data_IF_227122347349
#
_entry.id   IF_227122347349
#
_cell.length_a   1.000
_cell.length_b   1.000
_cell.length_c   1.000
_cell.angle_alpha   90.00
_cell.angle_beta   90.00
_cell.angle_gamma   90.00
#
_symmetry.space_group_name_H-M   'P 1'
#
loop_
_entity.id
_entity.type
_entity.pdbx_description
1 polymer ?
#
# COMPACT_ATOMS: atom_id res chain seq x y z
N UNK A 1 -24.18 -49.88 1.08
CA UNK A 1 -22.59 -48.89 1.03
C UNK A 1 -23.17 -47.94 -0.28
N UNK A 2 -23.55 -46.88 0.55
CA UNK A 2 -24.24 -45.77 -0.76
C UNK A 2 -23.50 -44.60 -1.00
N UNK A 3 -22.97 -44.46 -2.36
CA UNK A 3 -22.31 -43.69 -3.44
C UNK A 3 -23.48 -42.84 -3.55
N UNK A 4 -22.81 -41.54 -2.88
CA UNK A 4 -24.05 -40.17 -3.01
C UNK A 4 -23.21 -39.44 -4.09
N UNK A 5 -23.91 -39.75 -5.53
CA UNK A 5 -23.69 -38.63 -6.34
C UNK A 5 -24.74 -37.15 -6.15
N UNK A 6 -23.83 -36.66 -5.95
CA UNK A 6 -23.95 -35.21 -5.73
C UNK A 6 -23.99 -34.14 -7.07
N UNK A 7 -24.97 -34.05 -7.76
CA UNK A 7 -24.60 -33.31 -9.21
C UNK A 7 -25.00 -31.84 -8.51
N UNK A 8 -24.92 -30.90 -9.34
CA UNK A 8 -25.67 -29.63 -9.63
C UNK A 8 -25.58 -28.27 -9.09
N UNK A 9 -24.60 -27.05 -9.65
CA UNK A 9 -24.38 -25.75 -9.24
C UNK A 9 -23.37 -25.49 -8.54
N UNK A 10 -22.30 -25.94 -9.31
CA UNK A 10 -20.35 -25.16 -8.37
C UNK A 10 -20.47 -23.86 -9.57
N UNK A 11 -21.27 -22.46 -9.16
CA UNK A 11 -20.46 -21.63 -9.13
C UNK A 11 -19.59 -21.26 -7.68
N UNK A 12 -18.42 -21.58 -8.80
CA UNK A 12 -17.25 -21.31 -8.07
C UNK A 12 -17.47 -19.66 -7.38
N UNK A 13 -17.13 -19.27 -6.14
CA UNK A 13 -17.65 -17.74 -5.61
C UNK A 13 -16.67 -16.77 -5.88
N UNK A 14 -15.43 -17.46 -6.76
CA UNK A 14 -14.50 -16.36 -7.59
C UNK A 14 -14.61 -16.73 -8.66
N UNK A 15 -15.17 -15.65 -9.98
CA UNK A 15 -14.45 -15.23 -10.93
C UNK A 15 -13.04 -15.43 -11.23
N UNK A 16 -12.37 -16.23 -11.99
CA UNK A 16 -11.24 -16.39 -12.33
C UNK A 16 -11.37 -15.16 -13.58
N UNK A 17 -10.44 -14.00 -13.58
CA UNK A 17 -10.44 -13.27 -14.80
C UNK A 17 -9.68 -13.64 -16.05
N UNK A 18 -10.12 -13.57 -17.28
CA UNK A 18 -10.29 -13.77 -18.36
C UNK A 18 -8.37 -13.68 -18.41
N UNK A 19 -7.56 -14.64 -18.80
CA UNK A 19 -6.20 -14.50 -18.75
C UNK A 19 -5.26 -13.50 -20.15
N UNK A 20 -6.42 -12.95 -20.61
CA UNK A 20 -6.08 -11.74 -21.37
C UNK A 20 -5.44 -10.40 -20.68
N UNK A 21 -5.90 -10.21 -19.55
CA UNK A 21 -5.31 -9.41 -18.44
C UNK A 21 -4.15 -9.19 -18.29
N UNK A 22 -3.36 -10.06 -18.46
CA UNK A 22 -1.53 -10.15 -18.01
C UNK A 22 -1.01 -9.75 -19.77
N UNK A 23 -1.75 -9.62 -20.79
CA UNK A 23 -0.79 -9.17 -21.94
C UNK A 23 -0.25 -7.92 -21.59
N UNK A 24 -0.33 -7.35 -20.78
CA UNK A 24 0.12 -5.75 -20.42
C UNK A 24 1.43 -5.58 -19.91
N UNK A 25 2.56 -6.82 -20.26
CA UNK A 25 3.86 -7.18 -19.53
C UNK A 25 4.45 -5.85 -19.75
N UNK A 26 4.54 -5.02 -21.20
CA UNK A 26 5.12 -4.43 -21.79
C UNK A 26 5.15 -3.25 -21.35
N UNK A 27 3.75 -2.91 -20.17
CA UNK A 27 3.68 -1.10 -19.49
C UNK A 27 4.67 -1.45 -18.59
N UNK A 28 4.83 -2.38 -17.79
CA UNK A 28 5.80 -2.79 -16.60
C UNK A 28 7.35 -2.12 -16.98
N UNK A 29 8.05 -1.40 -16.99
CA UNK A 29 9.63 -0.86 -17.23
C UNK A 29 10.37 -2.00 -16.49
N UNK A 30 10.29 -2.93 -15.69
CA UNK A 30 10.86 -4.09 -15.26
C UNK A 30 10.37 -5.59 -16.11
N UNK A 31 9.68 -5.55 -16.81
CA UNK A 31 9.34 -6.73 -17.36
C UNK A 31 10.08 -6.42 -19.20
N UNK A 32 9.33 -5.01 -19.68
CA UNK A 32 9.76 -4.53 -20.85
C UNK A 32 11.61 -4.69 -20.90
N UNK A 33 12.23 -4.26 -19.62
CA UNK A 33 13.96 -4.35 -19.69
C UNK A 33 14.55 -5.55 -19.33
N UNK A 34 13.66 -6.14 -18.69
CA UNK A 34 13.87 -7.78 -18.84
C UNK A 34 13.86 -8.39 -20.15
N UNK A 35 13.22 -8.40 -20.66
CA UNK A 35 12.66 -8.37 -22.47
C UNK A 35 13.57 -8.11 -23.16
N UNK A 36 14.00 -6.51 -23.20
CA UNK A 36 14.86 -6.14 -23.73
C UNK A 36 16.50 -6.69 -23.69
N UNK A 37 16.73 -7.23 -22.25
CA UNK A 37 18.30 -7.35 -22.17
C UNK A 37 18.14 -8.92 -22.71
N UNK A 38 17.23 -9.77 -22.45
CA UNK A 38 17.32 -11.31 -22.78
C UNK A 38 17.49 -11.01 -24.98
N UNK A 39 16.57 -10.28 -25.17
CA UNK A 39 16.81 -9.78 -26.40
C UNK A 39 17.85 -9.73 -27.07
N UNK A 40 18.83 -8.77 -26.30
CA UNK A 40 20.16 -8.27 -26.22
C UNK A 40 20.75 -10.03 -26.87
N UNK A 41 20.87 -10.65 -25.87
CA UNK A 41 21.11 -12.58 -26.07
C UNK A 41 20.44 -12.99 -27.04
N UNK A 42 19.21 -12.70 -27.95
CA UNK A 42 18.70 -13.17 -28.86
C UNK A 42 17.66 -14.67 -28.32
N UNK A 43 17.73 -14.21 -26.68
CA UNK A 43 16.42 -15.43 -26.11
C UNK A 43 15.53 -14.83 -25.63
N UNK A 44 14.33 -15.21 -25.57
CA UNK A 44 13.13 -14.90 -25.53
C UNK A 44 12.42 -15.49 -23.98
N UNK A 45 11.83 -14.84 -22.58
CA UNK A 45 10.85 -15.39 -21.97
C UNK A 45 9.62 -16.42 -22.06
N UNK A 46 9.18 -17.31 -22.41
CA UNK A 46 7.59 -17.66 -22.88
C UNK A 46 6.89 -17.44 -21.33
N UNK A 47 7.22 -17.17 -19.97
CA UNK A 47 6.45 -16.82 -18.73
C UNK A 47 6.55 -15.97 -18.49
N UNK A 48 6.90 -14.52 -19.41
CA UNK A 48 7.12 -13.16 -18.91
C UNK A 48 5.68 -13.03 -18.47
N UNK A 49 4.56 -13.21 -19.13
CA UNK A 49 3.22 -12.99 -18.59
C UNK A 49 2.91 -13.10 -16.86
N UNK A 50 3.20 -14.46 -17.06
CA UNK A 50 3.27 -14.98 -15.59
C UNK A 50 3.29 -13.96 -14.52
N UNK A 51 4.47 -13.43 -14.62
CA UNK A 51 5.26 -12.58 -14.06
C UNK A 51 4.45 -11.34 -13.87
N UNK A 52 3.45 -10.34 -14.48
CA UNK A 52 3.02 -9.67 -14.43
C UNK A 52 1.97 -8.53 -13.25
N UNK A 53 1.43 -10.02 -12.50
CA UNK A 53 0.67 -9.99 -11.23
C UNK A 53 1.56 -9.71 -9.84
N UNK A 54 3.01 -9.86 -10.12
CA UNK A 54 3.74 -9.23 -8.96
C UNK A 54 4.17 -7.86 -9.62
N UNK A 55 4.55 -7.24 -10.47
CA UNK A 55 4.71 -5.78 -10.89
C UNK A 55 3.38 -4.95 -10.87
N UNK A 56 2.33 -5.60 -10.85
CA UNK A 56 0.71 -5.05 -11.04
C UNK A 56 0.94 -4.14 -9.91
N UNK A 57 0.54 -2.83 -9.92
CA UNK A 57 0.91 -1.20 -9.24
C UNK A 57 -0.55 -1.27 -7.90
N UNK A 58 -1.19 -1.98 -8.23
CA UNK A 58 -2.46 -2.11 -7.39
C UNK A 58 -1.87 -2.99 -5.91
N UNK A 59 -1.05 -3.87 -5.78
CA UNK A 59 -0.41 -4.89 -4.67
C UNK A 59 0.49 -4.01 -4.21
N UNK A 60 0.47 -4.34 -3.23
CA UNK A 60 1.18 -3.09 -2.06
C UNK A 60 3.07 -3.88 -2.26
N UNK A 61 2.87 -4.91 -2.76
CA UNK A 61 4.62 -5.02 -2.90
C UNK A 61 5.84 -4.28 -3.79
N UNK A 62 4.81 -3.76 -5.03
CA UNK A 62 5.44 -3.10 -5.72
C UNK A 62 5.47 -1.61 -5.88
N UNK A 63 4.85 -1.32 -4.64
CA UNK A 63 4.98 0.30 -4.27
C UNK A 63 6.61 0.33 -3.73
N UNK A 64 7.34 1.31 -4.23
CA UNK A 64 8.86 1.55 -3.49
C UNK A 64 9.08 1.53 -2.29
N UNK A 65 9.62 1.17 -1.61
CA UNK A 65 9.71 0.79 0.23
C UNK A 65 9.45 2.46 1.01
N UNK A 66 9.54 3.49 0.57
CA UNK A 66 9.75 4.31 0.67
C UNK A 66 7.91 4.93 0.74
N UNK A 67 7.09 4.74 -0.16
CA UNK A 67 5.60 5.10 0.00
C UNK A 67 5.08 3.63 0.44
N UNK A 68 5.63 2.62 1.02
CA UNK A 68 5.02 1.80 1.56
C UNK A 68 5.75 2.32 3.38
N UNK A 69 6.52 2.99 3.44
CA UNK A 69 7.01 3.33 4.87
C UNK A 69 6.55 4.24 5.06
N UNK A 70 6.21 5.28 4.44
CA UNK A 70 5.50 6.71 4.53
C UNK A 70 3.98 6.53 5.00
N UNK A 71 3.55 5.20 4.72
CA UNK A 71 1.92 4.71 4.70
C UNK A 71 1.77 4.15 5.88
N UNK A 72 3.19 3.22 6.49
CA UNK A 72 2.76 2.87 7.86
C UNK A 72 3.01 3.85 9.22
N UNK A 73 3.62 4.94 8.62
CA UNK A 73 3.86 6.19 9.75
C UNK A 73 3.38 7.23 9.76
N UNK A 74 3.04 7.34 8.76
CA UNK A 74 2.28 8.79 8.65
C UNK A 74 0.45 9.04 8.71
N UNK A 75 -0.15 7.75 9.04
CA UNK A 75 -1.58 7.75 9.56
C UNK A 75 -1.46 7.85 10.63
N UNK A 76 -2.08 9.21 11.01
CA UNK A 76 -2.26 9.69 12.76
C UNK A 76 -1.12 10.67 13.00
N UNK A 77 -0.05 11.19 12.17
CA UNK A 77 0.59 12.20 12.30
C UNK A 77 -0.13 13.69 12.71
N UNK A 78 -0.95 14.22 11.56
CA UNK A 78 -2.13 15.12 12.22
C UNK A 78 -3.16 14.93 12.78
N UNK A 79 -3.55 13.95 13.76
CA UNK A 79 -4.57 13.88 14.79
C UNK A 79 -3.69 14.05 15.68
N UNK A 80 -2.09 13.24 15.91
CA UNK A 80 -1.06 13.78 16.85
C UNK A 80 -0.60 15.24 17.20
N UNK A 81 -0.42 15.33 15.76
CA UNK A 81 -0.04 16.97 15.55
C UNK A 81 -1.53 18.03 16.64
N UNK A 82 -2.46 17.59 16.71
CA UNK A 82 -3.75 18.21 16.59
C UNK A 82 -4.09 17.96 18.12
N UNK A 83 -3.93 16.70 18.25
CA UNK A 83 -3.83 16.49 19.97
C UNK A 83 -3.11 17.71 21.15
N UNK A 84 -1.65 17.27 20.19
CA UNK A 84 -0.62 18.44 21.22
C UNK A 84 -0.87 19.87 21.20
N UNK A 85 -1.06 20.28 19.70
CA UNK A 85 -1.40 21.44 19.97
C UNK A 85 -2.43 22.07 21.06
N UNK A 86 -3.71 21.24 21.20
CA UNK A 86 -5.12 20.80 22.04
C UNK A 86 -4.76 21.03 23.34
N UNK A 87 -3.97 20.55 23.57
CA UNK A 87 -2.99 20.06 25.13
C UNK A 87 -2.47 21.35 26.02
N UNK A 88 -1.32 21.93 24.88
CA UNK A 88 -0.64 23.11 24.79
C UNK A 88 -1.59 24.07 25.38
N UNK A 89 -2.83 24.47 24.37
CA UNK A 89 -3.44 25.35 24.40
C UNK A 89 -4.45 25.02 25.71
N UNK A 90 -4.93 23.94 26.48
CA UNK A 90 -5.33 23.69 27.61
C UNK A 90 -4.34 24.28 28.61
N UNK A 91 -3.86 23.58 28.61
CA UNK A 91 -2.19 23.72 29.66
C UNK A 91 -2.07 25.21 30.14
N UNK A 92 -1.87 26.36 29.04
CA UNK A 92 -1.45 27.57 28.87
C UNK A 92 -2.85 28.76 29.21
N UNK A 93 -3.74 27.99 28.82
CA UNK A 93 -5.39 28.89 29.14
C UNK A 93 -5.54 28.20 30.73
N UNK A 94 -5.02 27.48 31.31
CA UNK A 94 -5.03 26.99 32.79
C UNK A 94 -4.08 27.60 33.94
N UNK A 95 -3.18 27.42 33.31
CA UNK A 95 -2.07 28.40 33.57
C UNK A 95 -1.80 29.85 34.15
N UNK A 96 -2.42 30.69 32.53
CA UNK A 96 -2.83 31.85 32.61
C UNK A 96 -4.15 32.25 33.74
N UNK A 97 -5.32 31.36 33.91
CA UNK A 97 -6.40 31.33 34.66
C UNK A 97 -6.07 31.81 35.73
N UNK A 98 -4.85 30.37 36.66
CA UNK A 98 -4.21 30.24 37.79
C UNK A 98 -3.30 31.19 38.21
N UNK A 99 -2.57 31.35 37.59
CA UNK A 99 -1.32 32.14 37.97
C UNK A 99 -0.94 33.51 37.61
N UNK A 100 -1.59 33.82 36.40
CA UNK A 100 -1.78 35.04 35.76
C UNK A 100 -0.09 34.93 35.00
N UNK A 101 0.37 33.96 34.89
CA UNK A 101 1.39 33.71 33.93
C UNK A 101 1.40 32.66 33.48
N UNK A 102 2.12 32.76 32.22
CA UNK A 102 1.94 31.47 30.66
C UNK A 102 3.17 30.60 31.06
N UNK A 103 3.80 29.57 31.08
CA UNK A 103 4.71 28.85 31.48
C UNK A 103 6.45 29.22 30.69
N UNK A 104 5.68 29.84 29.07
CA UNK A 104 6.49 30.80 28.89
C UNK A 104 6.97 32.30 29.71
N UNK A 105 6.52 33.05 30.16
CA UNK A 105 6.62 33.90 31.29
C UNK A 105 7.61 33.44 32.24
N UNK A 106 8.27 32.15 32.47
CA UNK A 106 9.03 31.81 33.42
C UNK A 106 10.46 31.32 32.95
N UNK A 107 10.51 31.85 31.92
CA UNK A 107 11.89 31.15 31.14
C UNK A 107 12.51 32.44 30.58
N UNK A 108 12.31 33.87 30.43
CA UNK A 108 12.82 35.17 30.51
C UNK A 108 13.07 35.73 32.19
#
# INVERSE_FOLDING_TARGET
LQVVAMGHGHDEPFKIPHHSIYNNYKAFPELADHERRLGQLGLKDPWIRNYVYLYDKEYPHVRGQWAHFKRLILPGWKLGVGAAVALIAVEELYSYAKTGQTSWDAHH
#
